data_IF_261306671395
#
_entry.id   IF_261306671395
#
_cell.length_a   1.000
_cell.length_b   1.000
_cell.length_c   1.000
_cell.angle_alpha   90.00
_cell.angle_beta   90.00
_cell.angle_gamma   90.00
#
_symmetry.space_group_name_H-M   'P 1'
#
loop_
_entity.id
_entity.type
_entity.pdbx_description
1 polymer ?
#
# COMPACT_ATOMS: atom_id res chain seq x y z
N UNK A 1 -17.24 -9.55 11.53
CA UNK A 1 -15.84 -9.21 10.79
C UNK A 1 -16.22 -9.84 9.58
N UNK A 2 -16.58 -9.36 8.43
CA UNK A 2 -16.33 -9.75 7.13
C UNK A 2 -14.91 -10.39 6.79
N UNK A 3 -14.75 -11.41 6.56
CA UNK A 3 -13.55 -11.64 6.01
C UNK A 3 -13.11 -11.69 4.76
N UNK A 4 -11.89 -11.14 4.97
CA UNK A 4 -11.72 -10.43 3.28
C UNK A 4 -11.28 -11.59 3.04
N UNK A 5 -11.72 -12.03 1.46
CA UNK A 5 -11.47 -12.96 0.80
C UNK A 5 -10.00 -12.59 0.07
N UNK A 6 -9.55 -13.84 -0.24
CA UNK A 6 -7.83 -13.84 -1.25
C UNK A 6 -8.22 -12.85 -2.46
N UNK A 7 -9.04 -12.61 -3.67
CA UNK A 7 -9.15 -11.37 -4.15
C UNK A 7 -9.09 -10.48 -3.67
N UNK A 8 -9.62 -10.02 -2.56
CA UNK A 8 -9.48 -8.70 -2.59
C UNK A 8 -8.44 -8.10 -1.71
N UNK A 9 -7.53 -9.04 -0.68
CA UNK A 9 -6.59 -8.78 -0.20
C UNK A 9 -5.57 -8.77 -1.27
N UNK A 10 -5.46 -9.65 -2.53
CA UNK A 10 -4.27 -9.45 -3.86
C UNK A 10 -5.00 -7.91 -4.60
N UNK A 11 -6.07 -7.86 -4.84
CA UNK A 11 -6.13 -6.63 -5.13
C UNK A 11 -5.72 -5.15 -4.39
N UNK A 12 -5.84 -4.87 -3.08
CA UNK A 12 -4.72 -3.80 -2.03
C UNK A 12 -3.41 -3.87 -2.38
N UNK A 13 -3.11 -5.55 -2.46
CA UNK A 13 -1.10 -5.56 -2.34
C UNK A 13 -1.25 -4.72 -3.84
N UNK A 14 -1.84 -5.38 -4.96
CA UNK A 14 -1.25 -4.75 -6.42
C UNK A 14 -1.44 -3.47 -6.58
N UNK A 15 -2.46 -2.72 -5.77
CA UNK A 15 -2.67 -1.25 -5.79
C UNK A 15 -1.62 -0.46 -5.32
N UNK A 16 -1.24 -1.53 -4.20
CA UNK A 16 0.32 -0.52 -3.23
C UNK A 16 1.51 -0.96 -4.24
N UNK A 17 1.34 -2.13 -4.53
CA UNK A 17 3.00 -2.42 -5.37
C UNK A 17 2.90 -2.03 -6.71
N UNK A 18 2.38 -2.83 -7.59
CA UNK A 18 2.16 -2.20 -9.23
C UNK A 18 1.85 -0.64 -9.65
N UNK A 19 1.09 -0.32 -8.73
CA UNK A 19 0.37 0.92 -9.11
C UNK A 19 0.29 2.08 -8.57
N UNK A 20 1.26 1.86 -7.18
CA UNK A 20 1.65 3.06 -6.27
C UNK A 20 0.37 4.14 -6.13
N UNK A 21 -0.93 3.05 -5.68
CA UNK A 21 -2.09 4.24 -5.53
C UNK A 21 -2.51 3.93 -3.92
N UNK A 22 -2.27 4.58 -3.49
CA UNK A 22 -2.56 4.88 -1.84
C UNK A 22 -3.96 5.06 -1.80
N UNK A 23 -4.41 6.12 -2.32
CA UNK A 23 -6.36 6.52 -1.95
C UNK A 23 -6.82 5.57 -2.87
N UNK A 24 -6.62 4.89 -4.16
CA UNK A 24 -7.33 4.10 -4.19
C UNK A 24 -7.21 2.52 -3.48
N UNK A 25 -6.09 1.94 -2.94
CA UNK A 25 -5.77 0.67 -1.94
C UNK A 25 -6.73 1.47 -0.68
N UNK A 26 -6.81 2.40 -0.04
CA UNK A 26 -7.70 3.37 0.84
C UNK A 26 -9.08 3.29 0.92
N UNK A 27 -9.60 3.49 -0.18
CA UNK A 27 -11.08 3.46 -0.42
C UNK A 27 -11.17 2.21 -0.65
N UNK A 28 -10.44 1.17 -1.61
CA UNK A 28 -11.45 -0.38 -1.44
C UNK A 28 -11.29 -0.88 0.29
N UNK A 29 -10.16 -0.27 1.20
CA UNK A 29 -10.22 -0.91 2.61
C UNK A 29 -11.72 -0.45 3.38
N UNK A 30 -11.70 0.75 3.14
CA UNK A 30 -13.09 1.04 3.25
C UNK A 30 -14.41 0.80 3.09
N UNK A 31 -14.09 0.53 1.24
CA UNK A 31 -15.55 -0.32 0.93
C UNK A 31 -15.57 -1.57 1.73
N UNK A 32 -14.73 -2.48 2.15
CA UNK A 32 -14.71 -3.76 2.75
C UNK A 32 -14.53 -3.57 4.38
N UNK A 33 -14.70 -2.37 4.73
CA UNK A 33 -14.77 -2.21 6.17
C UNK A 33 -13.91 -3.02 6.65
N UNK A 34 -12.34 -2.77 6.57
CA UNK A 34 -11.05 -2.94 6.80
C UNK A 34 -10.76 -2.03 7.98
N UNK A 35 -10.53 -2.56 9.06
CA UNK A 35 -10.05 -1.66 10.06
C UNK A 35 -8.92 -0.83 9.55
N UNK A 36 -8.40 -0.26 10.23
CA UNK A 36 -7.11 0.43 10.34
C UNK A 36 -5.99 -0.47 10.62
N UNK A 37 -6.04 -1.29 11.64
CA UNK A 37 -5.27 -2.40 12.23
C UNK A 37 -4.90 -3.87 11.03
N UNK A 38 -6.30 -3.86 10.09
CA UNK A 38 -5.79 -4.85 9.32
C UNK A 38 -5.17 -3.82 7.94
N UNK A 39 -5.82 -2.88 7.48
CA UNK A 39 -4.83 -2.04 6.53
C UNK A 39 -3.44 -2.19 6.63
N UNK A 40 -3.13 -1.93 8.29
CA UNK A 40 -1.85 -1.75 8.42
C UNK A 40 -1.07 -2.65 8.15
N UNK A 41 -1.63 -4.14 8.85
CA UNK A 41 -0.83 -4.95 8.53
C UNK A 41 -0.87 -5.64 6.84
N UNK A 42 -1.52 -5.13 6.06
CA UNK A 42 -1.57 -5.47 4.48
C UNK A 42 -0.51 -4.60 4.07
N UNK A 43 0.08 -3.30 4.55
CA UNK A 43 1.18 -2.71 3.96
C UNK A 43 2.28 -3.36 4.52
N UNK A 44 2.29 -4.25 5.60
CA UNK A 44 3.41 -5.03 5.74
C UNK A 44 3.90 -5.94 5.13
N UNK A 45 2.90 -6.59 5.21
CA UNK A 45 3.02 -7.69 3.95
C UNK A 45 3.10 -7.32 2.31
N UNK A 46 2.80 -6.64 2.30
CA UNK A 46 3.03 -5.60 1.05
C UNK A 46 4.73 -5.23 0.74
N UNK A 47 5.43 -4.76 1.79
CA UNK A 47 6.63 -4.74 1.92
C UNK A 47 7.49 -5.95 1.90
N UNK A 48 7.12 -6.98 2.61
CA UNK A 48 7.81 -8.51 2.58
C UNK A 48 7.42 -8.87 1.51
N UNK A 49 6.27 -9.03 0.62
CA UNK A 49 6.61 -9.68 -0.70
C UNK A 49 6.93 -9.19 -1.49
N UNK A 50 7.21 -7.90 -1.34
CA UNK A 50 8.34 -6.97 -2.06
C UNK A 50 9.58 -7.24 -2.01
N UNK A 51 9.98 -7.27 -0.81
CA UNK A 51 11.01 -8.09 -0.92
C UNK A 51 11.74 -9.31 -1.20
N UNK A 52 10.59 -10.21 -0.77
CA UNK A 52 10.72 -11.61 -1.54
C UNK A 52 10.57 -11.62 -3.24
N UNK A 53 9.85 -10.54 -3.39
CA UNK A 53 9.92 -10.80 -5.24
C UNK A 53 10.79 -10.00 -6.15
N UNK A 54 11.79 -9.37 -4.95
CA UNK A 54 13.13 -8.65 -5.71
C UNK A 54 12.93 -7.58 -5.99
N UNK A 55 11.44 -6.58 -5.87
CA UNK A 55 11.32 -5.69 -5.61
C UNK A 55 10.80 -4.16 -5.12
N UNK A 56 11.31 -4.41 -4.00
CA UNK A 56 11.52 -3.41 -2.99
C UNK A 56 11.91 -1.73 -3.12
N UNK A 57 13.09 -2.53 -3.55
CA UNK A 57 14.23 -1.76 -4.43
C UNK A 57 14.33 -0.87 -5.73
N UNK A 58 12.86 -0.99 -6.29
CA UNK A 58 12.62 -0.81 -7.50
C UNK A 58 11.79 0.51 -7.47
N UNK A 59 12.88 1.64 -7.68
CA UNK A 59 12.32 3.19 -7.82
C UNK A 59 11.02 3.33 -9.12
N UNK A 60 10.14 3.65 -8.88
CA UNK A 60 9.04 4.20 -9.80
C UNK A 60 8.59 6.35 -9.21
N UNK A 61 8.28 6.66 -10.52
CA UNK A 61 8.43 8.15 -10.63
C UNK A 61 7.00 8.57 -9.83
N UNK A 62 6.50 9.41 -8.58
CA UNK A 62 5.92 9.48 -7.84
C UNK A 62 5.61 11.00 -7.99
N UNK A 63 4.05 11.05 -8.97
CA UNK A 63 3.98 12.15 -8.86
C UNK A 63 3.71 13.23 -8.43
N UNK A 64 3.03 12.90 -6.77
CA UNK A 64 3.22 14.32 -5.70
C UNK A 64 4.25 14.62 -4.93
N UNK A 65 5.85 13.91 -5.13
CA UNK A 65 6.85 14.32 -4.53
C UNK A 65 7.87 14.65 -5.82
N UNK A 66 7.49 14.31 -6.94
CA UNK A 66 8.32 14.66 -8.45
C UNK A 66 9.61 13.63 -8.08
N UNK A 67 9.25 12.70 -7.76
CA UNK A 67 11.08 11.86 -7.49
C UNK A 67 10.66 10.20 -8.07
N UNK A 68 11.43 9.49 -7.76
CA UNK A 68 12.14 8.34 -7.74
C UNK A 68 11.98 7.67 -6.53
N UNK A 69 11.04 6.80 -6.27
CA UNK A 69 10.83 6.28 -5.10
C UNK A 69 10.59 4.91 -4.98
N UNK A 70 11.42 3.93 -4.00
CA UNK A 70 11.45 2.76 -3.36
C UNK A 70 9.89 2.67 -3.37
N UNK A 71 9.44 1.47 -3.10
CA UNK A 71 7.83 1.12 -2.17
C UNK A 71 8.11 1.78 -1.02
N UNK A 72 9.14 1.19 0.17
CA UNK A 72 9.53 1.66 1.17
C UNK A 72 9.02 3.09 1.18
N UNK A 73 10.41 4.20 0.63
CA UNK A 73 10.16 5.17 0.50
C UNK A 73 8.89 5.92 -0.15
N UNK A 74 8.09 5.57 -0.84
CA UNK A 74 6.71 5.98 -1.29
C UNK A 74 5.98 5.92 -0.34
N UNK A 75 5.42 4.69 0.36
CA UNK A 75 4.38 4.07 1.68
C UNK A 75 5.09 5.05 3.01
N UNK A 76 6.27 5.34 3.59
CA UNK A 76 6.63 6.04 4.20
C UNK A 76 5.98 7.58 4.12
N UNK A 77 5.70 8.24 2.97
CA UNK A 77 5.34 9.45 2.78
C UNK A 77 3.96 9.87 2.95
N UNK A 78 3.43 8.96 2.44
CA UNK A 78 1.75 8.34 2.09
C UNK A 78 1.29 8.20 3.85
N UNK A 79 1.92 7.33 4.35
CA UNK A 79 1.50 7.24 5.91
C UNK A 79 2.08 8.44 6.82
N UNK A 80 2.98 8.99 6.45
CA UNK A 80 3.61 10.28 7.24
C UNK A 80 2.57 11.48 6.90
N UNK A 81 1.92 11.83 5.66
CA UNK A 81 1.02 12.84 5.50
C UNK A 81 -0.34 12.35 6.48
N UNK A 82 -1.22 10.75 6.89
CA UNK A 82 -1.83 10.62 7.54
C UNK A 82 -1.71 10.97 9.10
N UNK A 83 -0.37 11.15 9.71
CA UNK A 83 -0.07 11.74 11.07
C UNK A 83 -0.81 12.82 11.05
N UNK A 84 -1.00 13.92 10.32
CA UNK A 84 -0.76 15.26 10.17
C UNK A 84 -2.09 16.50 9.69
N UNK A 85 -3.50 15.28 9.85
CA UNK A 85 -4.40 15.79 9.20
C UNK A 85 -5.67 15.73 10.23
#
# INVERSE_FOLDING_TARGET
MAEMNVPQLETIKRFLMEYRNFPGARALAKRWSLSQEEFDRILEEVLREAAEKGVLEKKQFDIETMHYLSLEEWLAKHLGKEKGS
#
